data_IF_541700960358
#
_entry.id   IF_541700960358
#
_cell.length_a   1.000
_cell.length_b   1.000
_cell.length_c   1.000
_cell.angle_alpha   90.00
_cell.angle_beta   90.00
_cell.angle_gamma   90.00
#
_symmetry.space_group_name_H-M   'P 1'
#
loop_
_entity.id
_entity.type
_entity.pdbx_description
1 polymer ?
#
# COMPACT_ATOMS: atom_id res chain seq x y z
N UNK A 1 -1.10 26.02 -2.99
CA UNK A 1 -1.58 24.37 -3.59
C UNK A 1 -0.55 23.98 -2.13
N UNK A 2 -1.32 23.14 -1.48
CA UNK A 2 -1.04 22.29 -0.23
C UNK A 2 0.47 21.51 -0.43
N UNK A 3 1.32 21.69 0.17
CA UNK A 3 2.84 21.02 -0.57
C UNK A 3 2.60 19.71 0.21
N UNK A 4 1.65 19.28 0.54
CA UNK A 4 1.90 17.39 0.77
C UNK A 4 0.80 16.48 -0.16
N UNK A 5 0.42 17.26 -0.98
CA UNK A 5 -0.20 16.73 -2.20
C UNK A 5 0.63 15.57 -2.94
N UNK A 6 0.15 14.49 -2.30
CA UNK A 6 1.34 13.56 -3.39
C UNK A 6 0.92 13.28 -4.78
N UNK A 7 1.15 12.68 -5.66
CA UNK A 7 0.60 12.50 -6.77
C UNK A 7 0.61 11.17 -7.13
N UNK A 8 -0.65 10.74 -7.53
CA UNK A 8 -1.46 10.09 -7.54
C UNK A 8 -0.47 8.60 -8.84
N UNK A 9 -0.21 7.60 -8.53
CA UNK A 9 0.17 6.34 -9.19
C UNK A 9 -0.91 6.69 -10.51
N UNK A 10 0.05 6.28 -11.72
CA UNK A 10 -0.32 6.58 -12.99
C UNK A 10 -0.79 4.91 -13.33
N UNK A 11 -0.68 4.15 -12.26
CA UNK A 11 -1.24 2.38 -12.95
C UNK A 11 -1.30 1.91 -11.62
N UNK A 12 -2.00 0.72 -11.51
CA UNK A 12 -2.32 -0.03 -10.63
C UNK A 12 -1.31 -0.61 -9.99
N UNK A 13 -0.02 -0.96 -10.56
CA UNK A 13 1.13 -1.18 -9.84
C UNK A 13 1.51 -0.41 -8.90
N UNK A 14 1.85 0.91 -9.58
CA UNK A 14 2.33 2.34 -8.21
C UNK A 14 1.21 2.01 -7.59
N UNK A 15 -0.28 2.17 -7.58
CA UNK A 15 -1.05 1.94 -6.33
C UNK A 15 -0.55 0.58 -5.44
N UNK A 16 -0.02 -1.01 -6.05
CA UNK A 16 0.26 -1.67 -5.25
C UNK A 16 1.46 -1.41 -4.17
N UNK A 17 2.47 -0.73 -5.22
CA UNK A 17 4.02 -1.40 -4.56
C UNK A 17 3.68 0.29 -3.36
N UNK A 18 2.68 0.90 -3.43
CA UNK A 18 2.40 2.31 -2.34
C UNK A 18 1.93 1.64 -1.12
N UNK A 19 1.08 0.68 -1.28
CA UNK A 19 0.26 -0.30 -0.11
C UNK A 19 0.89 -1.09 0.36
N UNK A 20 1.95 -1.87 -0.30
CA UNK A 20 3.29 -2.66 -0.02
C UNK A 20 4.10 -1.92 0.97
N UNK A 21 4.79 -0.84 0.36
CA UNK A 21 5.92 0.01 0.86
C UNK A 21 4.88 0.48 2.52
N UNK A 22 3.80 0.93 2.66
CA UNK A 22 3.00 1.16 4.01
C UNK A 22 3.26 -0.17 5.15
N UNK A 23 2.35 -1.01 4.23
CA UNK A 23 2.40 -2.41 5.01
C UNK A 23 3.60 -3.05 5.66
N UNK A 24 4.58 -2.83 4.94
CA UNK A 24 5.88 -2.90 5.25
C UNK A 24 6.49 -2.11 6.30
N UNK A 25 6.23 -1.18 6.21
CA UNK A 25 6.62 0.05 7.30
C UNK A 25 5.97 0.04 8.33
N UNK A 26 4.39 -0.44 8.50
CA UNK A 26 3.75 -0.62 9.73
C UNK A 26 4.67 -1.18 11.01
N UNK A 27 4.77 -0.75 12.04
CA UNK A 27 5.32 -1.05 13.13
C UNK A 27 7.50 -1.13 12.90
N UNK A 28 7.87 -0.48 12.21
CA UNK A 28 9.25 0.07 11.67
C UNK A 28 9.35 0.88 11.38
N UNK A 29 10.74 1.51 11.71
CA UNK A 29 11.28 3.09 10.91
C UNK A 29 11.19 2.56 9.33
N UNK A 30 10.50 3.61 9.09
CA UNK A 30 10.23 3.86 7.80
C UNK A 30 11.46 3.89 6.31
N UNK A 31 12.58 4.64 6.67
CA UNK A 31 13.90 4.14 5.83
C UNK A 31 14.41 3.17 5.81
N UNK A 32 13.94 2.24 7.30
CA UNK A 32 14.59 0.60 6.71
C UNK A 32 13.55 0.06 5.20
N UNK A 33 12.23 0.54 5.35
CA UNK A 33 11.99 -0.13 3.80
C UNK A 33 12.49 0.77 2.85
N UNK A 34 12.31 2.25 2.96
CA UNK A 34 12.68 3.23 1.74
C UNK A 34 14.67 2.57 1.32
N UNK A 35 15.32 1.96 2.22
CA UNK A 35 16.70 2.08 2.20
C UNK A 35 16.79 0.66 1.38
N UNK A 36 16.17 0.20 1.21
CA UNK A 36 15.30 -1.63 0.97
C UNK A 36 14.63 -1.82 -0.47
N UNK A 37 14.50 -0.07 -1.50
CA UNK A 37 13.94 -0.51 -2.07
C UNK A 37 13.81 -0.67 -3.43
N UNK A 38 15.05 -1.06 -4.15
CA UNK A 38 15.72 -1.83 -4.84
C UNK A 38 15.52 -3.56 -4.49
N UNK A 39 15.82 -3.83 -3.59
CA UNK A 39 15.29 -5.35 -3.14
C UNK A 39 13.96 -5.57 -3.27
N UNK A 40 13.04 -4.68 -2.66
CA UNK A 40 11.60 -4.87 -2.91
C UNK A 40 11.17 -5.46 -4.41
N UNK A 41 11.88 -4.16 -5.60
CA UNK A 41 11.19 -3.88 -6.65
C UNK A 41 11.88 -5.51 -7.26
N UNK A 42 12.94 -5.89 -7.16
CA UNK A 42 13.28 -7.47 -7.80
C UNK A 42 12.58 -8.59 -6.74
N UNK A 43 12.36 -8.30 -5.32
CA UNK A 43 11.72 -9.45 -5.19
C UNK A 43 10.05 -9.55 -5.25
N UNK A 44 9.20 -8.30 -5.48
CA UNK A 44 7.93 -8.24 -5.78
C UNK A 44 7.63 -8.56 -7.12
N UNK A 45 8.96 -9.01 -8.12
CA UNK A 45 8.75 -8.49 -9.63
C UNK A 45 8.13 -7.51 -10.16
N UNK A 46 8.52 -6.39 -9.43
CA UNK A 46 8.24 -4.96 -9.87
C UNK A 46 7.35 -4.92 -9.32
N UNK A 47 6.55 -5.16 -8.39
CA UNK A 47 4.91 -5.41 -7.79
C UNK A 47 4.00 -5.30 -9.13
N UNK A 48 4.69 -6.03 -9.89
CA UNK A 48 3.46 -6.47 -11.03
C UNK A 48 2.51 -7.01 -10.21
N UNK A 49 0.86 -7.00 -9.89
CA UNK A 49 0.02 -7.34 -8.81
C UNK A 49 -0.35 -9.14 -9.79
N UNK A 50 -0.24 -8.99 -11.12
CA UNK A 50 -0.54 -10.16 -11.74
C UNK A 50 0.76 -11.39 -11.85
N UNK A 51 1.58 -10.56 -11.71
CA UNK A 51 2.83 -11.77 -10.78
C UNK A 51 3.24 -12.11 -9.77
N UNK A 52 2.63 -11.29 -8.99
CA UNK A 52 2.94 -11.44 -7.10
C UNK A 52 1.59 -12.14 -6.93
N UNK A 53 0.34 -12.03 -7.50
CA UNK A 53 -0.88 -13.10 -6.74
C UNK A 53 -0.50 -14.63 -7.40
N UNK A 54 0.34 -14.82 -8.48
CA UNK A 54 1.48 -16.52 -8.53
C UNK A 54 1.90 -16.78 -7.97
N UNK A 55 2.53 -16.21 -6.65
CA UNK A 55 3.61 -16.55 -6.15
C UNK A 55 3.06 -17.54 -5.53
N UNK A 56 3.80 -18.75 -5.02
CA UNK A 56 3.64 -20.17 -4.05
C UNK A 56 4.22 -19.90 -3.16
N UNK A 57 4.22 -21.14 -2.48
CA UNK A 57 4.91 -21.69 -1.16
C UNK A 57 6.44 -21.16 -1.72
N UNK A 58 6.95 -21.95 -2.42
CA UNK A 58 8.41 -21.78 -3.25
C UNK A 58 8.36 -20.25 -3.04
N UNK A 59 7.97 -19.11 -3.47
CA UNK A 59 8.42 -17.81 -3.32
C UNK A 59 8.55 -17.73 -2.15
N UNK A 60 7.33 -17.77 -1.14
CA UNK A 60 6.83 -17.57 0.17
C UNK A 60 8.70 -17.41 1.21
N UNK A 61 9.02 -18.57 0.52
CA UNK A 61 10.66 -19.69 1.12
C UNK A 61 11.77 -18.80 0.38
N UNK A 62 11.51 -18.08 -0.93
CA UNK A 62 12.67 -17.58 -1.03
C UNK A 62 12.82 -16.35 -0.71
N UNK A 63 11.59 -15.92 -0.78
CA UNK A 63 11.68 -14.20 0.17
C UNK A 63 12.10 -14.35 1.51
N UNK A 64 11.76 -15.51 2.25
CA UNK A 64 12.47 -15.24 3.84
C UNK A 64 13.65 -15.79 4.06
N UNK A 65 14.24 -16.31 2.79
CA UNK A 65 16.29 -15.83 2.71
C UNK A 65 16.23 -14.29 2.27
N UNK A 66 15.85 -13.72 1.68
CA UNK A 66 15.64 -12.62 0.46
C UNK A 66 16.92 -11.42 1.89
N UNK A 67 17.63 -11.21 2.07
CA UNK A 67 18.34 -10.51 3.19
C UNK A 67 18.13 -8.72 2.39
N UNK A 68 17.91 -8.49 1.17
CA UNK A 68 17.46 -7.22 0.52
C UNK A 68 16.05 -6.65 0.91
N UNK A 69 15.35 -7.60 1.46
CA UNK A 69 13.82 -6.96 1.79
C UNK A 69 13.55 -7.21 3.46
N UNK A 70 12.55 -6.88 4.28
CA UNK A 70 12.21 -7.41 5.31
C UNK A 70 11.68 -8.87 5.67
N UNK A 71 12.36 -9.39 5.90
CA UNK A 71 11.66 -10.57 6.18
C UNK A 71 10.59 -11.20 6.90
N UNK A 72 9.50 -10.81 6.92
CA UNK A 72 8.37 -11.35 7.35
C UNK A 72 7.85 -11.67 6.73
N UNK A 73 7.09 -13.01 7.16
CA UNK A 73 6.01 -14.22 6.33
C UNK A 73 4.76 -13.61 6.31
N UNK A 74 4.14 -13.34 7.52
CA UNK A 74 2.75 -12.84 7.81
C UNK A 74 2.48 -11.34 6.20
N UNK A 75 3.43 -10.16 6.67
CA UNK A 75 3.51 -9.52 5.70
C UNK A 75 3.82 -9.93 4.57
N UNK A 76 4.32 -10.69 3.90
CA UNK A 76 4.70 -11.32 2.64
C UNK A 76 3.73 -12.09 1.78
N UNK A 77 2.93 -12.62 2.79
CA UNK A 77 1.82 -13.68 2.54
C UNK A 77 0.86 -12.66 2.21
N UNK A 78 0.42 -11.79 2.77
CA UNK A 78 -0.79 -10.33 2.91
C UNK A 78 -0.23 -10.14 1.36
N UNK A 79 0.93 -9.61 0.88
CA UNK A 79 1.65 -9.07 -0.08
C UNK A 79 1.04 -9.73 -1.41
N UNK A 80 0.77 -10.94 -1.00
CA UNK A 80 0.51 -11.93 -2.32
C UNK A 80 -0.99 -11.95 -2.24
N UNK A 81 -1.68 -12.00 -0.83
CA UNK A 81 -3.39 -12.07 -1.36
C UNK A 81 -3.62 -10.70 -1.62
N UNK A 82 -3.28 -9.65 -1.39
CA UNK A 82 -3.03 -8.30 -1.98
C UNK A 82 -3.33 -8.34 -3.31
N UNK A 83 -1.93 -8.73 -3.89
CA UNK A 83 -1.69 -8.57 -5.64
C UNK A 83 -3.14 -9.85 -5.78
N UNK A 84 -3.54 -10.42 -5.51
CA UNK A 84 -5.16 -11.23 -6.10
C UNK A 84 -6.22 -9.97 -6.06
N UNK A 85 -6.31 -9.23 -4.99
CA UNK A 85 -7.22 -8.36 -4.25
C UNK A 85 -7.34 -7.34 -5.61
N UNK A 86 -6.16 -6.42 -6.08
CA UNK A 86 -6.24 -5.71 -7.09
C UNK A 86 -6.47 -6.18 -8.64
N UNK A 87 -6.15 -7.64 -8.93
CA UNK A 87 -6.90 -7.56 -9.66
C UNK A 87 -8.12 -8.22 -9.74
N UNK A 88 -9.12 -8.74 -8.88
CA UNK A 88 -10.54 -9.00 -8.64
C UNK A 88 -11.06 -7.11 -8.92
N UNK A 89 -10.17 -6.15 -7.85
CA UNK A 89 -10.51 -4.73 -8.38
C UNK A 89 -10.83 -3.88 -9.76
N UNK A 90 -9.56 -4.27 -10.36
CA UNK A 90 -9.67 -4.35 -11.71
C UNK A 90 -10.27 -4.89 -12.70
N UNK A 91 -11.47 -6.32 -12.28
CA UNK A 91 -12.38 -6.20 -13.35
C UNK A 91 -13.25 -6.33 -12.31
N UNK A 92 -13.62 -5.38 -10.88
CA UNK A 92 -15.17 -4.98 -10.73
C UNK A 92 -15.31 -3.70 -10.86
N UNK A 93 -14.05 -2.75 -11.14
CA UNK A 93 -14.24 -1.38 -11.58
C UNK A 93 -13.20 -0.49 -12.41
N UNK A 94 -12.32 -1.84 -12.99
CA UNK A 94 -11.37 -1.43 -14.18
C UNK A 94 -9.91 -1.15 -13.66
N UNK A 95 -9.83 -0.49 -12.67
CA UNK A 95 -9.07 -0.22 -11.98
C UNK A 95 -8.59 0.23 -10.83
N UNK A 96 -7.46 0.40 -9.80
CA UNK A 96 -7.84 1.13 -8.21
C UNK A 96 -8.08 2.57 -8.40
N UNK A 97 -7.99 3.27 -9.06
CA UNK A 97 -8.07 4.45 -9.44
C UNK A 97 -9.65 4.84 -9.49
N UNK A 98 -10.39 4.38 -10.55
CA UNK A 98 -11.82 3.94 -10.70
C UNK A 98 -12.43 3.32 -9.21
N UNK A 99 -11.90 1.89 -8.21
CA UNK A 99 -12.48 2.21 -7.34
C UNK A 99 -11.95 3.32 -6.35
N UNK A 100 -11.03 3.98 -6.24
CA UNK A 100 -11.32 5.06 -5.21
C UNK A 100 -12.16 6.12 -5.49
N UNK A 101 -12.22 6.14 -6.86
CA UNK A 101 -13.65 7.41 -7.61
C UNK A 101 -14.90 6.95 -7.28
N UNK A 102 -15.09 5.43 -6.79
CA UNK A 102 -16.47 4.91 -6.83
C UNK A 102 -16.68 5.39 -5.19
N UNK A 103 -15.84 5.35 -4.58
CA UNK A 103 -16.30 5.70 -2.96
C UNK A 103 -16.66 7.41 -3.01
N UNK A 104 -15.96 8.10 -3.77
CA UNK A 104 -16.19 10.04 -3.77
C UNK A 104 -16.04 10.56 -2.83
N UNK A 105 -16.65 11.03 -1.96
CA UNK A 105 -16.04 11.37 -0.54
C UNK A 105 -16.36 10.96 0.23
N UNK A 106 -16.64 9.36 0.41
CA UNK A 106 -17.27 8.30 1.49
C UNK A 106 -15.78 8.01 1.94
N UNK A 107 -15.11 9.07 2.57
CA UNK A 107 -13.49 8.45 3.28
C UNK A 107 -13.79 6.90 4.44
N UNK A 108 -14.84 7.37 5.82
CA UNK A 108 -15.04 5.91 6.43
C UNK A 108 -15.54 4.75 5.28
N UNK A 109 -16.13 4.65 4.13
CA UNK A 109 -16.76 3.53 4.11
C UNK A 109 -15.17 3.25 2.86
N UNK A 110 -14.28 4.32 2.12
CA UNK A 110 -12.93 3.62 1.52
C UNK A 110 -12.24 2.96 2.72
N UNK A 111 -12.15 3.95 3.99
CA UNK A 111 -11.11 2.88 4.77
C UNK A 111 -11.54 1.62 5.48
N UNK A 112 -12.49 1.97 5.43
CA UNK A 112 -13.56 0.52 5.86
C UNK A 112 -12.96 -0.85 4.90
N UNK A 113 -13.75 -0.35 3.25
CA UNK A 113 -13.95 -1.18 2.72
C UNK A 113 -12.17 -1.95 2.29
N UNK A 114 -11.08 -1.25 1.96
CA UNK A 114 -9.74 -1.70 2.47
C UNK A 114 -9.06 -2.28 2.96
N UNK A 115 -9.69 -1.93 4.75
CA UNK A 115 -9.35 -2.81 5.78
C UNK A 115 -9.93 -4.52 5.58
N UNK A 116 -11.27 -4.47 5.01
CA UNK A 116 -11.69 -5.70 4.87
C UNK A 116 -11.36 -6.86 3.53
N UNK A 117 -10.77 -5.91 2.58
CA UNK A 117 -10.30 -6.48 1.49
C UNK A 117 -8.89 -6.68 1.63
N UNK A 118 -8.29 -5.84 2.10
CA UNK A 118 -6.84 -6.09 2.28
C UNK A 118 -6.01 -6.56 3.44
N UNK A 119 -5.26 -7.36 3.47
CA UNK A 119 -4.55 -8.13 4.59
C UNK A 119 -3.52 -6.78 4.94
N UNK A 120 -3.32 -6.75 6.06
CA UNK A 120 -2.42 -6.17 7.23
C UNK A 120 -2.49 -4.69 6.37
N UNK A 121 -3.78 -3.97 6.51
CA UNK A 121 -3.68 -2.87 5.62
C UNK A 121 -4.94 -2.00 6.92
N UNK A 122 -4.28 -2.36 8.23
CA UNK A 122 -5.39 -1.60 9.01
C UNK A 122 -5.88 -0.28 9.30
N UNK A 123 -6.09 0.41 10.22
CA UNK A 123 -6.46 2.10 10.07
C UNK A 123 -5.63 3.11 9.48
N UNK A 124 -4.66 2.76 10.42
CA UNK A 124 -3.19 3.48 10.06
C UNK A 124 -2.22 3.41 9.09
N UNK A 125 -2.17 2.24 8.38
CA UNK A 125 -1.84 1.91 7.03
C UNK A 125 -2.72 2.34 5.83
N UNK A 126 -4.35 1.97 5.93
CA UNK A 126 -5.42 2.23 4.92
C UNK A 126 -4.91 3.75 5.11
N UNK A 127 -4.97 4.69 6.12
CA UNK A 127 -4.72 6.03 6.17
C UNK A 127 -3.32 6.51 5.39
N UNK A 128 -2.61 6.25 5.94
CA UNK A 128 -0.76 6.71 5.02
C UNK A 128 -1.09 5.97 3.63
N UNK A 129 -1.31 5.13 3.57
CA UNK A 129 -1.11 4.46 1.67
C UNK A 129 -2.49 5.98 0.74
N UNK A 130 -3.63 5.87 1.66
CA UNK A 130 -4.88 6.96 1.18
C UNK A 130 -3.65 8.61 0.84
N UNK A 131 -3.59 8.55 1.98
CA UNK A 131 -2.34 10.21 1.72
C UNK A 131 -1.35 9.95 0.68
N UNK A 132 -0.46 8.79 0.63
CA UNK A 132 0.48 8.52 -0.21
C UNK A 132 0.08 8.44 -1.50
N UNK A 133 -1.58 8.33 -2.12
CA UNK A 133 -1.74 8.26 -3.39
C UNK A 133 -2.31 9.28 -3.40
N UNK A 134 -2.59 10.47 -2.99
CA UNK A 134 -3.21 11.68 -2.88
C UNK A 134 -4.83 11.92 -2.89
N UNK A 135 -5.13 10.61 -2.18
CA UNK A 135 -6.25 10.48 -1.90
C UNK A 135 -6.51 11.49 -1.11
N UNK A 136 -8.12 12.83 -1.48
CA UNK A 136 -8.49 14.12 -0.86
C UNK A 136 -8.69 13.84 1.08
N UNK A 137 -7.93 13.03 1.60
CA UNK A 137 -8.24 12.96 3.09
C UNK A 137 -8.95 14.50 4.12
N UNK A 138 -9.81 13.96 4.78
CA UNK A 138 -9.96 14.97 5.64
C UNK A 138 -9.26 14.79 6.79
N UNK A 139 -7.93 15.80 7.25
CA UNK A 139 -6.86 15.34 8.72
C UNK A 139 -7.96 15.61 9.95
N UNK A 140 -7.94 14.38 10.52
CA UNK A 140 -8.13 14.30 11.61
C UNK A 140 -7.27 15.36 12.94
N UNK A 141 -7.99 15.07 14.02
CA UNK A 141 -7.37 16.48 15.16
C UNK A 141 -5.81 15.91 15.44
N UNK A 142 -5.59 14.62 15.73
CA UNK A 142 -4.30 14.17 15.63
C UNK A 142 -3.12 14.48 14.38
N UNK A 143 -3.84 14.51 13.43
CA UNK A 143 -2.58 14.74 12.53
C UNK A 143 -2.85 16.54 12.28
N UNK A 144 -4.12 16.94 12.39
CA UNK A 144 -3.98 18.36 12.35
C UNK A 144 -2.77 19.11 13.45
N UNK A 145 -2.36 18.03 14.62
CA UNK A 145 -1.26 18.48 15.64
C UNK A 145 -0.28 18.18 14.87
N UNK A 146 -0.23 16.91 14.42
CA UNK A 146 1.12 16.71 13.78
C UNK A 146 1.53 17.67 12.40
N UNK A 147 1.01 17.85 11.78
CA UNK A 147 1.27 18.82 10.44
C UNK A 147 1.27 20.43 11.14
N UNK A 148 1.02 20.74 12.73
CA UNK A 148 0.96 22.50 12.82
C UNK A 148 2.48 22.07 13.53
N UNK A 149 3.04 21.02 13.85
CA UNK A 149 4.54 21.06 14.46
C UNK A 149 5.35 20.49 13.51
N UNK A 150 5.01 19.96 12.55
CA UNK A 150 6.08 20.03 11.22
C UNK A 150 6.14 20.61 10.17
N UNK A 151 5.91 22.11 10.29
CA UNK A 151 5.97 23.23 9.16
C UNK A 151 7.57 22.99 8.54
N UNK A 152 7.71 22.59 7.79
CA UNK A 152 9.07 22.26 6.41
C UNK A 152 8.62 23.56 5.95
#
# INVERSE_FOLDING_TARGET
MSPWKATPPKDDRGYFERMTTHLFSAGLNWRVVENKKAGFDRAFSNFSPTKVAKFTERDVKRLMKDAEIVRNEKKIRATIHNAAQFLELEKEYGSFNQYLRHFGKSEEKLEKDLQERFHHVGVSTARMFLWSVGFPLRPNSEEKKWMAGHKM
#
